data_IF_386685241001
#
_entry.id   IF_386685241001
#
_cell.length_a   1.000
_cell.length_b   1.000
_cell.length_c   1.000
_cell.angle_alpha   90.00
_cell.angle_beta   90.00
_cell.angle_gamma   90.00
#
_symmetry.space_group_name_H-M   'P 1'
#
loop_
_entity.id
_entity.type
_entity.pdbx_description
1 polymer ?
#
# COMPACT_ATOMS: atom_id res chain seq x y z
N UNK A 1 -5.58 -5.45 -6.02
CA UNK A 1 -7.04 -4.78 -6.13
C UNK A 1 -6.90 -3.89 -4.89
N UNK A 2 -7.60 -2.40 -4.95
CA UNK A 2 -7.61 -1.29 -4.00
C UNK A 2 -8.98 -1.91 -2.82
N UNK A 3 -8.64 -1.99 -1.71
CA UNK A 3 -10.10 -2.06 -0.83
C UNK A 3 -10.28 -0.48 0.14
N UNK A 4 -11.12 0.23 -0.31
CA UNK A 4 -12.04 1.36 0.11
C UNK A 4 -12.23 0.59 1.75
N UNK A 5 -11.75 0.78 2.80
CA UNK A 5 -12.63 0.40 3.78
C UNK A 5 -13.69 1.19 4.99
N UNK A 6 -13.17 2.66 4.50
CA UNK A 6 -14.37 3.99 4.53
C UNK A 6 -13.54 4.82 3.83
N UNK A 7 -14.40 5.14 2.60
CA UNK A 7 -13.81 6.27 1.91
C UNK A 7 -14.13 7.65 2.60
N UNK A 8 -15.09 7.92 3.08
CA UNK A 8 -15.89 8.98 3.75
C UNK A 8 -14.36 9.41 5.24
N UNK A 9 -13.71 8.88 5.49
CA UNK A 9 -12.75 8.54 6.55
C UNK A 9 -11.24 8.74 5.81
N UNK A 10 -11.35 8.14 4.30
CA UNK A 10 -9.54 8.55 3.67
C UNK A 10 -9.35 6.74 3.80
N UNK A 11 -9.80 5.94 4.39
CA UNK A 11 -9.40 4.61 4.84
C UNK A 11 -9.28 3.71 3.42
N UNK A 12 -7.99 3.61 3.01
CA UNK A 12 -7.92 3.19 2.07
C UNK A 12 -6.45 2.38 2.13
N UNK A 13 -6.79 0.73 1.53
CA UNK A 13 -5.83 -0.23 2.12
C UNK A 13 -5.28 -0.74 0.28
N UNK A 14 -3.68 -1.37 0.43
CA UNK A 14 -3.67 -1.97 -1.46
C UNK A 14 -2.81 -3.60 -0.48
N UNK A 15 -2.90 -4.71 -1.43
CA UNK A 15 -2.09 -6.07 -1.13
C UNK A 15 -1.05 -5.46 -1.43
N UNK A 16 -0.48 -6.33 -0.44
CA UNK A 16 1.10 -6.63 -1.02
C UNK A 16 1.58 -7.62 -2.08
N UNK A 17 0.26 -8.92 -2.12
CA UNK A 17 0.95 -9.76 -2.98
C UNK A 17 -0.52 -10.16 -4.11
N UNK A 18 -0.68 -11.42 -4.61
CA UNK A 18 -2.45 -11.35 -5.09
C UNK A 18 -3.12 -11.65 -3.75
N UNK A 19 -4.50 -11.30 -4.00
CA UNK A 19 -5.27 -11.59 -2.38
C UNK A 19 -5.68 -13.07 -2.29
N UNK A 20 -5.03 -13.95 -3.01
CA UNK A 20 -5.11 -15.26 -2.89
C UNK A 20 -3.87 -15.99 -2.36
N UNK A 21 -2.45 -15.12 -2.35
CA UNK A 21 -1.26 -15.14 -1.75
C UNK A 21 -1.55 -15.64 -0.16
N UNK A 22 -0.98 -16.43 0.38
CA UNK A 22 -0.93 -16.68 1.64
C UNK A 22 -0.13 -15.51 3.00
N UNK A 23 0.69 -14.90 1.63
CA UNK A 23 1.87 -14.11 2.85
C UNK A 23 1.38 -12.72 2.00
N UNK A 24 -0.21 -12.58 1.52
CA UNK A 24 -1.03 -11.44 1.55
C UNK A 24 -1.39 -10.23 2.32
N UNK A 25 -0.54 -9.43 2.99
CA UNK A 25 -0.79 -8.34 3.61
C UNK A 25 -1.78 -6.82 2.80
N UNK A 26 -2.53 -6.83 3.88
CA UNK A 26 -3.19 -5.00 3.49
C UNK A 26 -2.41 -4.25 4.40
N UNK A 27 -2.28 -2.74 3.63
CA UNK A 27 -1.34 -1.69 3.88
C UNK A 27 -2.62 -0.92 3.77
N UNK A 28 -2.52 -0.11 4.87
CA UNK A 28 -3.16 1.37 4.72
C UNK A 28 -2.13 2.25 3.90
N UNK A 29 -2.88 2.81 2.60
CA UNK A 29 -2.17 4.17 2.06
C UNK A 29 -1.92 4.96 2.46
N UNK A 30 -2.52 5.64 3.39
CA UNK A 30 -2.66 6.99 4.41
C UNK A 30 -1.43 6.86 5.16
N UNK A 31 -0.82 5.90 5.99
CA UNK A 31 0.13 5.23 7.00
C UNK A 31 1.25 5.46 6.47
N UNK A 32 1.62 4.65 5.19
CA UNK A 32 2.58 5.00 3.95
C UNK A 32 3.66 6.15 4.26
N UNK A 33 4.83 6.50 4.93
CA UNK A 33 5.87 7.46 4.24
C UNK A 33 6.15 7.24 3.04
N UNK A 34 6.96 5.97 2.81
CA UNK A 34 7.52 6.02 1.70
C UNK A 34 8.19 4.54 1.91
N UNK A 35 8.34 3.83 0.12
CA UNK A 35 8.62 2.49 0.21
C UNK A 35 10.22 2.72 -0.59
N UNK A 36 11.11 1.97 -0.36
CA UNK A 36 12.59 1.55 -0.83
C UNK A 36 12.74 0.65 -1.03
N UNK A 37 13.40 0.25 -2.18
CA UNK A 37 14.05 -1.10 -2.37
C UNK A 37 15.23 -1.21 -1.10
N UNK A 38 14.86 -2.50 -0.86
CA UNK A 38 16.28 -2.84 0.26
C UNK A 38 16.17 -4.05 0.43
N UNK A 39 17.70 -4.99 0.38
CA UNK A 39 18.40 -6.19 0.73
C UNK A 39 18.55 -6.18 1.84
N UNK A 40 18.68 -7.27 2.30
CA UNK A 40 19.16 -7.81 4.00
C UNK A 40 20.21 -8.81 3.67
N UNK A 41 21.52 -8.63 4.16
CA UNK A 41 22.09 -9.27 4.33
C UNK A 41 22.05 -10.83 5.20
N UNK A 42 20.98 -10.93 6.25
CA UNK A 42 20.74 -11.99 6.71
C UNK A 42 19.66 -12.49 6.25
N UNK A 43 18.35 -12.08 5.90
CA UNK A 43 17.46 -12.73 4.58
C UNK A 43 17.33 -12.49 3.33
N UNK A 44 17.99 -12.76 2.43
CA UNK A 44 17.74 -13.00 0.96
C UNK A 44 16.35 -12.81 0.50
N UNK A 45 15.65 -13.38 0.80
CA UNK A 45 13.87 -13.05 0.30
C UNK A 45 13.69 -12.17 0.67
N UNK A 46 13.98 -10.77 1.63
CA UNK A 46 13.49 -9.21 1.52
C UNK A 46 14.08 -8.87 0.42
N UNK A 47 13.04 -7.58 -0.33
CA UNK A 47 13.18 -6.99 -1.31
C UNK A 47 12.60 -6.08 -1.32
N UNK A 48 12.08 -5.18 -0.06
CA UNK A 48 11.87 -4.00 -0.55
C UNK A 48 11.47 -3.48 1.42
N UNK A 49 11.20 -2.00 1.88
CA UNK A 49 10.98 -1.57 3.33
C UNK A 49 10.02 -0.83 3.13
N UNK A 50 8.70 -0.83 3.87
CA UNK A 50 7.98 0.09 4.12
C UNK A 50 8.27 0.76 5.30
N UNK A 51 8.22 2.03 5.11
CA UNK A 51 8.14 2.98 6.03
C UNK A 51 7.08 3.68 6.62
N UNK A 52 6.59 3.72 8.00
CA UNK A 52 5.28 4.46 8.22
C UNK A 52 5.79 5.91 8.45
N UNK A 53 4.39 6.63 8.77
CA UNK A 53 4.74 7.49 8.94
C UNK A 53 4.79 7.82 10.57
N UNK A 54 4.84 7.47 11.30
CA UNK A 54 5.17 6.66 12.88
C UNK A 54 6.68 6.28 13.07
N UNK A 55 7.04 6.27 11.94
CA UNK A 55 8.24 6.14 11.73
C UNK A 55 8.96 4.33 11.69
N UNK A 56 7.98 3.59 12.49
CA UNK A 56 8.28 2.26 12.33
C UNK A 56 8.50 1.79 10.84
N UNK A 57 9.29 0.31 10.60
CA UNK A 57 9.95 -0.03 9.55
C UNK A 57 9.14 -1.53 9.42
N UNK A 58 8.91 -1.92 7.79
CA UNK A 58 8.55 -3.13 7.89
C UNK A 58 9.15 -3.68 6.72
N UNK A 59 10.09 -5.09 6.59
CA UNK A 59 10.94 -5.47 5.66
C UNK A 59 9.82 -6.29 5.23
N UNK A 60 9.46 -6.21 3.58
CA UNK A 60 8.63 -7.01 2.63
C UNK A 60 9.76 -8.03 1.82
N UNK A 61 8.98 -8.95 1.44
CA UNK A 61 9.83 -9.79 0.25
C UNK A 61 8.83 -9.87 -1.19
N UNK A 62 8.48 -8.56 -0.82
CA UNK A 62 7.76 -7.77 -2.60
C UNK A 62 8.99 -6.78 -3.21
N UNK A 63 9.06 -6.49 -4.21
CA UNK A 63 9.93 -5.55 -4.54
C UNK A 63 9.16 -4.26 -4.47
N UNK A 64 9.50 -3.40 -4.06
CA UNK A 64 9.57 -2.13 -3.96
C UNK A 64 8.80 -1.24 -5.07
N UNK A 65 8.94 -1.76 -6.49
CA UNK A 65 8.45 -1.47 -8.09
C UNK A 65 6.46 -2.36 -7.62
N UNK A 66 6.40 -3.30 -7.31
CA UNK A 66 5.23 -4.32 -6.93
C UNK A 66 4.31 -3.07 -6.28
N UNK A 67 5.17 -2.71 -5.08
CA UNK A 67 4.63 -1.98 -3.83
C UNK A 67 4.07 -1.01 -4.46
N UNK A 68 5.09 -0.04 -5.01
CA UNK A 68 4.44 1.73 -5.62
C UNK A 68 3.72 1.77 -6.87
N UNK A 69 3.17 0.06 -7.74
CA UNK A 69 2.78 0.21 -8.13
C UNK A 69 0.89 -0.04 -7.84
N UNK A 70 0.80 -0.79 -6.26
CA UNK A 70 -0.61 -1.08 -6.16
C UNK A 70 -0.56 0.34 -5.11
N UNK A 71 0.11 1.10 -4.50
CA UNK A 71 -0.03 2.54 -4.01
C UNK A 71 -0.98 3.08 -5.05
N UNK A 72 0.12 3.78 -6.61
CA UNK A 72 -0.88 4.35 -7.43
C UNK A 72 -2.09 3.98 -7.91
N UNK A 73 -2.38 2.48 -8.00
CA UNK A 73 -3.62 1.75 -7.91
C UNK A 73 -4.45 2.70 -7.13
N UNK A 74 -4.36 2.16 -5.81
CA UNK A 74 -5.06 3.12 -4.79
C UNK A 74 -5.38 4.34 -5.47
N UNK A 75 -4.27 5.18 -5.14
CA UNK A 75 -4.72 6.91 -5.44
C UNK A 75 -5.59 6.80 -6.70
N UNK A 76 -5.22 6.34 -7.56
CA UNK A 76 -6.44 6.52 -9.07
C UNK A 76 -7.32 6.17 -8.26
N UNK A 77 -7.77 5.12 -7.51
CA UNK A 77 -9.07 4.76 -6.83
C UNK A 77 -9.20 5.91 -6.05
N UNK A 78 -9.09 6.30 -4.99
CA UNK A 78 -9.22 7.77 -4.27
C UNK A 78 -9.50 9.11 -5.06
N UNK A 79 -8.57 9.54 -6.02
CA UNK A 79 -9.08 10.49 -6.95
C UNK A 79 -10.68 10.10 -7.72
N UNK A 80 -10.80 8.93 -7.91
CA UNK A 80 -12.08 8.58 -8.41
C UNK A 80 -13.20 9.07 -7.45
N UNK A 81 -13.00 8.40 -6.09
CA UNK A 81 -13.91 8.34 -5.40
C UNK A 81 -14.37 9.43 -4.99
N UNK A 82 -13.56 10.68 -4.66
CA UNK A 82 -13.57 11.94 -4.48
C UNK A 82 -14.15 12.90 -5.21
N UNK A 83 -14.27 12.64 -6.50
CA UNK A 83 -15.12 13.33 -7.55
C UNK A 83 -15.94 12.83 -7.24
N UNK A 84 -16.51 11.66 -6.90
CA UNK A 84 -18.05 11.25 -6.65
C UNK A 84 -19.28 12.04 -5.74
N UNK A 85 -17.76 12.50 -4.41
CA UNK A 85 -18.08 12.88 -3.39
C UNK A 85 -18.61 13.93 -3.72
N UNK A 86 -17.87 15.06 -4.52
CA UNK A 86 -17.79 16.41 -4.67
C UNK A 86 -19.27 16.27 -6.02
N UNK A 87 -19.82 15.25 -6.01
CA UNK A 87 -20.97 15.41 -7.13
C UNK A 87 -22.21 15.11 -6.36
N UNK A 88 -21.98 14.80 -5.28
CA UNK A 88 -23.32 14.19 -4.28
C UNK A 88 -23.20 15.58 -3.27
N UNK A 89 -22.72 16.72 -2.68
CA UNK A 89 -22.46 17.36 -1.95
C UNK A 89 -23.62 18.88 -2.47
#
# INVERSE_FOLDING_TARGET
MPLPINPDRYLYTFPTHSTTDYDCCWIFYHHVLYIKAYQSDTNPDIQSMITFKDLNQVPMRVSSYILNKQMQRTLALIDRNSVLVNNLS
#
